data_IF_082855193098
#
_entry.id   IF_082855193098
#
_cell.length_a   1.000
_cell.length_b   1.000
_cell.length_c   1.000
_cell.angle_alpha   90.00
_cell.angle_beta   90.00
_cell.angle_gamma   90.00
#
_symmetry.space_group_name_H-M   'P 1'
#
loop_
_entity.id
_entity.type
_entity.pdbx_description
1 polymer ?
#
# COMPACT_ATOMS: atom_id res chain seq x y z
N UNK A 1 -1.84 16.92 10.31
CA UNK A 1 -1.46 15.06 9.21
C UNK A 1 -2.42 14.49 8.76
N UNK A 2 -2.38 14.49 7.11
CA UNK A 2 -3.60 14.15 6.43
C UNK A 2 -3.66 12.56 6.96
N UNK A 3 -4.89 11.98 7.06
CA UNK A 3 -5.30 10.91 6.72
C UNK A 3 -4.53 9.75 6.25
N UNK A 4 -3.89 10.10 4.76
CA UNK A 4 -2.98 9.47 4.09
C UNK A 4 -1.25 9.33 5.13
N UNK A 5 -0.97 10.25 5.53
CA UNK A 5 0.25 10.26 6.27
C UNK A 5 -0.10 9.41 7.42
N UNK A 6 -1.43 9.18 7.87
CA UNK A 6 -1.52 8.65 9.25
C UNK A 6 -1.54 6.95 8.81
N UNK A 7 -2.41 6.51 7.29
CA UNK A 7 -2.58 4.99 7.22
C UNK A 7 -1.13 5.03 6.16
N UNK A 8 0.21 5.33 5.79
CA UNK A 8 0.69 4.87 5.33
C UNK A 8 2.03 4.43 6.32
N UNK A 9 1.89 5.16 7.31
CA UNK A 9 2.67 5.29 8.96
C UNK A 9 1.91 4.00 9.91
N UNK A 10 0.59 3.75 9.91
CA UNK A 10 0.08 2.40 10.08
C UNK A 10 0.19 1.17 9.32
N UNK A 11 0.47 1.14 8.01
CA UNK A 11 0.85 -0.09 7.35
C UNK A 11 2.05 -0.21 7.76
N UNK A 12 3.19 1.09 7.58
CA UNK A 12 4.45 0.65 7.69
C UNK A 12 4.72 -0.10 8.94
N UNK A 13 4.08 0.39 10.55
CA UNK A 13 4.13 -0.19 11.19
C UNK A 13 3.75 -1.45 11.84
N UNK A 14 2.89 -1.80 11.40
CA UNK A 14 2.25 -3.41 10.87
C UNK A 14 2.84 -4.05 9.87
N UNK A 15 3.45 -3.61 9.12
CA UNK A 15 4.49 -4.18 7.77
C UNK A 15 6.20 -4.85 9.01
N UNK A 16 6.31 -4.04 9.64
CA UNK A 16 7.68 -3.77 9.98
C UNK A 16 7.57 -4.13 11.35
N UNK A 17 6.34 -4.37 12.15
CA UNK A 17 6.23 -5.43 13.25
C UNK A 17 6.00 -6.77 12.77
N UNK A 18 5.30 -7.45 11.81
CA UNK A 18 4.66 -8.67 11.17
C UNK A 18 6.26 -9.11 10.88
N UNK A 19 6.91 -8.52 10.17
CA UNK A 19 8.19 -8.64 9.54
C UNK A 19 9.54 -8.98 10.60
N UNK A 20 9.06 -8.68 11.52
CA UNK A 20 10.39 -8.68 12.90
C UNK A 20 9.89 -9.68 13.16
N UNK A 21 8.77 -9.91 13.82
CA UNK A 21 8.47 -11.37 14.37
C UNK A 21 8.53 -12.85 13.00
N UNK A 22 8.55 -12.38 12.06
CA UNK A 22 8.84 -13.54 11.08
C UNK A 22 9.95 -14.05 10.77
N UNK A 23 11.20 -12.95 11.00
CA UNK A 23 12.64 -13.34 11.01
C UNK A 23 13.05 -13.25 12.53
N UNK A 24 12.61 -12.99 13.35
CA UNK A 24 12.99 -13.84 14.50
C UNK A 24 12.07 -15.08 14.74
N UNK A 25 11.60 -15.57 14.10
CA UNK A 25 11.07 -16.78 14.06
C UNK A 25 12.07 -18.32 13.65
N UNK A 26 12.28 -16.74 12.41
CA UNK A 26 13.12 -17.94 11.28
C UNK A 26 14.36 -18.02 11.79
N UNK A 27 14.57 -17.29 12.68
CA UNK A 27 16.38 -17.13 13.39
C UNK A 27 16.43 -18.47 14.46
N UNK A 28 14.97 -17.83 15.39
CA UNK A 28 15.00 -19.55 16.66
C UNK A 28 14.78 -20.92 16.02
N UNK A 29 13.99 -21.01 14.54
CA UNK A 29 13.50 -22.12 14.11
C UNK A 29 14.87 -22.68 13.33
N UNK A 30 16.35 -22.27 12.91
CA UNK A 30 17.35 -22.62 12.61
C UNK A 30 18.79 -22.04 13.73
N UNK A 31 18.57 -21.84 14.87
CA UNK A 31 19.63 -21.76 16.04
C UNK A 31 19.29 -22.80 17.12
N UNK A 32 18.03 -23.38 16.78
CA UNK A 32 17.42 -24.11 18.55
C UNK A 32 17.08 -25.59 17.79
N UNK A 33 18.01 -26.44 18.16
CA UNK A 33 17.37 -28.03 17.79
C UNK A 33 16.61 -28.28 18.34
N UNK A 34 15.50 -28.90 17.54
CA UNK A 34 14.42 -29.54 17.85
C UNK A 34 13.35 -28.55 17.15
N UNK A 35 13.26 -27.23 16.63
CA UNK A 35 12.23 -26.41 15.99
C UNK A 35 12.39 -25.99 14.56
N UNK A 36 12.64 -27.50 13.57
CA UNK A 36 12.47 -27.71 12.15
C UNK A 36 11.47 -26.97 11.73
N UNK A 37 10.39 -27.29 12.65
CA UNK A 37 9.17 -26.87 11.82
C UNK A 37 8.58 -25.25 12.03
N UNK A 38 9.40 -24.37 12.80
CA UNK A 38 9.81 -23.33 12.81
C UNK A 38 10.66 -22.79 11.65
N UNK A 39 10.96 -22.79 11.08
CA UNK A 39 11.76 -22.51 9.54
C UNK A 39 10.81 -22.36 8.45
N UNK A 40 10.02 -23.01 7.94
CA UNK A 40 8.80 -22.95 7.17
C UNK A 40 8.08 -22.05 7.64
N UNK A 41 7.50 -22.05 9.20
CA UNK A 41 6.59 -20.78 9.22
C UNK A 41 7.30 -19.35 9.15
N UNK A 42 8.69 -19.53 9.66
CA UNK A 42 9.35 -17.89 9.77
C UNK A 42 9.31 -17.83 8.11
N UNK A 43 9.60 -18.93 7.20
CA UNK A 43 9.93 -18.24 6.29
C UNK A 43 8.18 -17.85 5.59
N UNK A 44 7.19 -18.59 5.71
CA UNK A 44 5.78 -17.98 5.28
C UNK A 44 5.48 -16.76 5.81
N UNK A 45 5.71 -16.68 7.40
CA UNK A 45 5.83 -15.39 7.80
C UNK A 45 6.50 -14.20 7.18
N UNK A 46 6.99 -14.16 6.84
CA UNK A 46 8.55 -13.12 6.17
C UNK A 46 7.99 -12.98 4.51
N UNK A 47 7.63 -13.43 4.10
CA UNK A 47 7.18 -13.79 2.92
C UNK A 47 5.55 -12.87 2.89
N UNK A 48 4.33 -13.43 3.49
CA UNK A 48 3.39 -12.73 3.66
C UNK A 48 3.47 -11.52 4.40
N UNK A 49 4.96 -11.34 5.17
CA UNK A 49 4.95 -9.89 5.69
C UNK A 49 4.82 -8.95 4.59
N UNK A 50 5.79 -9.27 3.65
CA UNK A 50 6.32 -8.45 2.10
C UNK A 50 4.87 -8.57 0.90
N UNK A 51 4.22 -9.15 1.14
CA UNK A 51 2.76 -9.18 0.70
C UNK A 51 1.72 -7.97 1.56
N UNK A 52 1.69 -8.52 2.57
CA UNK A 52 1.06 -7.17 3.48
C UNK A 52 1.02 -6.11 3.08
N UNK A 53 2.98 -5.72 3.37
CA UNK A 53 3.12 -4.20 3.23
C UNK A 53 2.97 -3.62 2.07
N UNK A 54 3.61 -4.71 0.99
CA UNK A 54 3.03 -4.20 -0.54
C UNK A 54 1.29 -4.06 -1.02
N UNK A 55 0.86 -4.63 -0.38
CA UNK A 55 -0.59 -4.16 -0.61
C UNK A 55 -1.09 -3.03 0.00
N UNK A 56 -0.83 -2.85 1.28
CA UNK A 56 -0.77 -1.97 1.96
C UNK A 56 -0.06 -0.43 1.45
N UNK A 57 0.75 -0.29 0.71
CA UNK A 57 1.50 0.67 0.14
C UNK A 57 0.61 0.89 -0.86
N UNK A 58 0.21 -0.32 -1.77
CA UNK A 58 -0.19 0.00 -2.85
C UNK A 58 -2.15 0.40 -2.61
N UNK A 59 -2.54 0.45 -1.97
CA UNK A 59 -3.48 1.04 -0.84
C UNK A 59 -3.49 2.14 -1.67
N UNK A 60 -2.48 3.30 -0.71
CA UNK A 60 -2.00 4.76 -0.36
C UNK A 60 -1.37 5.08 -1.38
N UNK A 61 -1.10 4.80 -2.65
CA UNK A 61 -0.71 5.20 -3.86
C UNK A 61 -2.19 4.72 -4.94
N UNK A 62 -2.81 4.27 -4.45
CA UNK A 62 -4.12 4.17 -5.11
C UNK A 62 -4.91 5.37 -4.43
N UNK A 63 -5.08 5.28 -3.75
CA UNK A 63 -5.93 6.53 -3.00
C UNK A 63 -5.56 8.13 -3.15
N UNK A 64 -4.48 7.96 -3.41
CA UNK A 64 -3.50 9.32 -3.96
C UNK A 64 -3.70 9.60 -5.38
N UNK A 65 -4.02 8.80 -6.35
CA UNK A 65 -4.27 8.51 -7.48
C UNK A 65 -6.08 8.74 -7.95
N UNK A 66 -6.55 8.26 -6.93
CA UNK A 66 -8.13 8.48 -7.41
C UNK A 66 -8.54 9.78 -6.61
N UNK A 67 -8.15 10.15 -5.88
CA UNK A 67 -8.19 12.05 -5.27
C UNK A 67 -7.65 12.89 -6.17
N UNK A 68 -6.47 12.89 -7.47
CA UNK A 68 -5.98 13.41 -8.38
C UNK A 68 -7.03 13.40 -9.04
N UNK A 69 -7.29 12.44 -9.86
CA UNK A 69 -8.37 11.86 -10.63
C UNK A 69 -9.26 12.99 -11.00
N UNK A 70 -9.99 13.03 -9.59
CA UNK A 70 -11.38 13.77 -9.63
C UNK A 70 -11.20 15.57 -9.68
N UNK A 71 -9.77 15.69 -10.10
CA UNK A 71 -8.94 17.36 -10.09
C UNK A 71 -8.80 17.40 -11.56
N UNK A 72 -9.02 16.36 -12.24
CA UNK A 72 -8.80 15.96 -13.93
C UNK A 72 -9.93 17.24 -14.47
N UNK A 73 -9.49 18.05 -15.18
CA UNK A 73 -9.73 18.82 -15.66
C UNK A 73 -11.09 19.81 -15.54
N UNK A 74 -11.01 20.96 -14.99
CA UNK A 74 -11.87 22.09 -14.93
C UNK A 74 -12.31 22.22 -16.73
N UNK A 75 -13.46 21.31 -17.49
CA UNK A 75 -14.31 21.91 -18.19
C UNK A 75 -14.50 23.11 -18.60
N UNK A 76 -13.88 24.28 -18.84
CA UNK A 76 -14.22 25.50 -18.98
C UNK A 76 -15.20 25.25 -20.22
N UNK A 77 -16.53 25.60 -19.43
CA UNK A 77 -17.72 25.17 -20.93
C UNK A 77 -17.45 26.54 -22.11
N UNK A 78 -17.58 25.78 -22.97
CA UNK A 78 -16.95 26.35 -24.63
C UNK A 78 -17.78 27.61 -24.87
N UNK A 79 -17.49 28.68 -24.46
CA UNK A 79 -18.18 29.82 -25.07
C UNK A 79 -18.77 29.32 -26.59
N UNK A 80 -20.03 29.61 -26.65
CA UNK A 80 -20.99 29.30 -27.70
C UNK A 80 -20.79 30.74 -28.20
N UNK A 81 -20.30 30.98 -29.85
CA UNK A 81 -20.21 32.09 -30.37
C UNK A 81 -21.57 32.38 -31.00
N UNK A 82 -22.57 33.34 -30.50
CA UNK A 82 -23.87 33.85 -30.39
C UNK A 82 -23.64 34.75 -31.57
N UNK A 83 -23.38 33.98 -33.10
CA UNK A 83 -23.62 34.39 -34.22
C UNK A 83 -23.03 33.65 -35.42
N UNK A 84 -23.48 32.59 -35.51
CA UNK A 84 -23.13 31.62 -36.88
C UNK A 84 -24.57 31.97 -38.04
N UNK A 85 -24.52 32.67 -38.53
CA UNK A 85 -25.66 32.56 -39.65
C UNK A 85 -25.87 31.44 -40.15
N UNK A 86 -27.26 30.88 -39.44
CA UNK A 86 -27.56 29.19 -40.13
C UNK A 86 -28.07 29.98 -41.95
N UNK A 87 -26.91 29.64 -42.80
CA UNK A 87 -27.55 29.06 -44.46
C UNK A 87 -28.20 28.20 -44.27
#
# INVERSE_FOLDING_TARGET
MRSREKFLNAVTYVGLTILTIGILAFIVGMFVNGYNALVPIGIGTTVGAVFIFLIGVFLVVTDEMLEKSYIGTKVVPIKSKKGAPIQ
#
